data_IF_674635384919
#
_entry.id   IF_674635384919
#
_cell.length_a   1.000
_cell.length_b   1.000
_cell.length_c   1.000
_cell.angle_alpha   90.00
_cell.angle_beta   90.00
_cell.angle_gamma   90.00
#
_symmetry.space_group_name_H-M   'P 1'
#
loop_
_entity.id
_entity.type
_entity.pdbx_description
1 polymer ?
#
# COMPACT_ATOMS: atom_id res chain seq x y z
N UNK A 1 25.79 -5.86 3.28
CA UNK A 1 24.61 -5.65 3.87
C UNK A 1 23.64 -4.99 2.61
N UNK A 2 22.12 -5.67 2.24
CA UNK A 2 21.73 -5.15 1.37
C UNK A 2 21.58 -3.86 1.24
N UNK A 3 21.23 -3.08 0.26
CA UNK A 3 21.65 -1.73 -0.13
C UNK A 3 20.60 -0.88 0.12
N UNK A 4 18.91 -1.65 0.12
CA UNK A 4 17.80 -1.27 0.52
C UNK A 4 17.40 -0.92 1.86
N UNK A 5 18.32 -1.60 2.37
CA UNK A 5 17.81 -0.71 4.43
C UNK A 5 18.41 0.64 3.74
N UNK A 6 19.18 1.38 3.14
CA UNK A 6 19.94 2.43 3.42
C UNK A 6 18.82 3.66 4.06
N UNK A 7 17.75 3.46 3.83
CA UNK A 7 16.57 4.60 4.45
C UNK A 7 16.48 4.14 5.68
N UNK A 8 15.99 2.83 6.30
CA UNK A 8 15.65 2.71 6.83
C UNK A 8 16.92 2.64 8.35
N UNK A 9 17.96 2.75 8.18
CA UNK A 9 19.64 2.80 9.23
C UNK A 9 19.11 4.28 9.18
N UNK A 10 18.64 5.23 8.19
CA UNK A 10 19.07 6.73 8.60
C UNK A 10 17.53 7.16 9.85
N UNK A 11 16.85 6.59 9.92
CA UNK A 11 15.82 6.49 10.89
C UNK A 11 15.83 5.25 12.66
N UNK A 12 16.56 4.68 12.04
CA UNK A 12 16.52 3.36 13.52
C UNK A 12 17.38 4.28 14.54
N UNK A 13 16.75 4.16 15.78
CA UNK A 13 17.34 3.92 16.89
C UNK A 13 17.55 2.84 17.71
N UNK A 14 17.49 1.62 16.47
CA UNK A 14 18.43 0.44 17.57
C UNK A 14 16.84 -0.69 17.59
N UNK A 15 15.95 -0.19 17.00
CA UNK A 15 14.53 -1.06 17.21
C UNK A 15 13.69 -1.44 16.11
N UNK A 16 14.30 -1.22 14.54
CA UNK A 16 13.79 -1.36 13.35
C UNK A 16 14.03 -2.63 13.16
N UNK A 17 13.10 -3.56 12.04
CA UNK A 17 13.17 -4.78 11.80
C UNK A 17 13.38 -4.27 9.97
N UNK A 18 14.42 -4.93 9.89
CA UNK A 18 15.22 -4.57 8.09
C UNK A 18 14.30 -5.92 7.67
N UNK A 19 13.63 -5.90 6.56
CA UNK A 19 13.25 -6.66 5.69
C UNK A 19 13.79 -7.64 5.37
N UNK A 20 14.31 -8.76 4.87
CA UNK A 20 14.56 -9.77 3.85
C UNK A 20 14.68 -9.39 2.73
N UNK A 21 15.35 -9.88 1.87
CA UNK A 21 15.18 -9.36 0.19
C UNK A 21 13.94 -10.11 -0.62
N UNK A 22 13.78 -11.30 -0.09
CA UNK A 22 12.38 -11.95 -0.93
C UNK A 22 11.22 -11.31 0.05
N UNK A 23 11.11 -11.14 1.13
CA UNK A 23 9.77 -10.51 1.69
C UNK A 23 9.95 -8.55 1.21
N UNK A 24 11.23 -8.21 0.82
CA UNK A 24 10.90 -7.00 0.17
C UNK A 24 10.62 -6.82 -1.10
N UNK A 25 10.92 -7.62 -2.28
CA UNK A 25 10.80 -8.27 -3.61
C UNK A 25 9.22 -8.67 -3.53
N UNK A 26 8.53 -9.55 -2.33
CA UNK A 26 6.96 -9.24 -2.42
C UNK A 26 6.18 -7.98 -1.89
N UNK A 27 6.85 -7.42 -1.27
CA UNK A 27 6.05 -6.07 -0.93
C UNK A 27 6.57 -4.74 -2.02
N UNK A 28 7.51 -5.21 -2.80
CA UNK A 28 7.46 -4.42 -4.55
C UNK A 28 6.72 -4.74 -5.57
N UNK A 29 6.38 -6.05 -5.89
CA UNK A 29 5.29 -6.79 -6.29
C UNK A 29 4.18 -6.04 -6.03
N UNK A 30 3.28 -6.27 -4.97
CA UNK A 30 2.26 -6.03 -3.96
C UNK A 30 1.66 -4.36 -4.62
N UNK A 31 3.19 -3.59 -4.17
CA UNK A 31 2.66 -2.04 -4.35
C UNK A 31 2.58 -1.87 -5.79
N UNK A 32 3.72 -2.30 -6.92
CA UNK A 32 3.43 -2.22 -8.04
C UNK A 32 2.41 -2.81 -8.63
N UNK A 33 1.54 -3.51 -8.45
CA UNK A 33 0.09 -4.55 -8.84
C UNK A 33 -0.48 -3.20 -8.24
N UNK A 34 -1.02 -2.79 -6.66
CA UNK A 34 -1.75 -2.26 -5.88
C UNK A 34 -1.66 -0.60 -6.94
N UNK A 35 -0.61 0.10 -7.33
CA UNK A 35 -0.52 1.02 -8.60
C UNK A 35 -1.31 0.86 -9.35
N UNK A 36 -0.74 -0.21 -10.35
CA UNK A 36 -1.31 -0.36 -11.48
C UNK A 36 -3.17 -0.71 -11.43
N UNK A 37 -3.21 -1.21 -10.43
CA UNK A 37 -5.02 -1.22 -10.04
C UNK A 37 -5.33 0.13 -10.16
N UNK A 38 -5.03 0.79 -8.85
CA UNK A 38 -5.62 1.57 -9.03
C UNK A 38 -5.16 3.20 -9.33
N UNK A 39 -4.44 3.22 -10.54
CA UNK A 39 -3.93 4.16 -11.34
C UNK A 39 -5.38 4.32 -12.16
N UNK A 40 -5.87 3.49 -12.87
CA UNK A 40 -7.27 3.99 -13.51
C UNK A 40 -8.76 3.46 -13.20
N UNK A 41 -8.40 3.06 -11.79
CA UNK A 41 -10.08 2.83 -10.93
C UNK A 41 -9.79 3.58 -10.02
N UNK A 42 -11.65 3.77 -9.74
CA UNK A 42 -11.65 4.69 -8.06
C UNK A 42 -12.16 3.46 -7.17
N UNK A 43 -11.91 3.99 -5.97
CA UNK A 43 -12.28 3.42 -4.73
C UNK A 43 -13.80 3.06 -4.99
N UNK A 44 -14.24 1.60 -4.72
CA UNK A 44 -15.39 1.54 -4.61
C UNK A 44 -15.66 0.68 -3.18
N UNK A 45 -16.74 0.36 -2.66
CA UNK A 45 -16.95 -0.64 -1.69
C UNK A 45 -16.13 -2.17 -1.85
N UNK A 46 -15.88 -2.74 -3.23
CA UNK A 46 -16.09 -3.61 -3.57
C UNK A 46 -14.43 -4.09 -4.06
N UNK A 47 -13.93 -2.36 -4.11
CA UNK A 47 -12.18 -2.36 -4.32
C UNK A 47 -11.51 -3.38 -3.87
N UNK A 48 -11.35 -4.03 -2.49
CA UNK A 48 -10.92 -4.68 -2.19
C UNK A 48 -11.01 -6.68 -2.74
N UNK A 49 -12.03 -6.85 -3.15
CA UNK A 49 -12.46 -8.02 -3.45
C UNK A 49 -12.01 -8.07 -5.04
N UNK A 50 -12.20 -7.12 -5.70
CA UNK A 50 -11.87 -6.85 -7.24
C UNK A 50 -10.32 -6.59 -7.09
N UNK A 51 -10.07 -6.47 -6.32
CA UNK A 51 -7.88 -6.41 -6.12
C UNK A 51 -7.75 -7.84 -6.32
N UNK A 52 -8.28 -8.22 -5.26
CA UNK A 52 -7.80 -9.43 -4.42
C UNK A 52 -8.28 -10.61 -5.80
N UNK A 53 -9.17 -10.52 -6.45
CA UNK A 53 -9.02 -11.74 -7.91
C UNK A 53 -8.11 -11.26 -9.09
N UNK A 54 -7.97 -9.91 -8.58
CA UNK A 54 -6.60 -9.14 -9.89
C UNK A 54 -5.08 -9.66 -9.52
N UNK A 55 -4.53 -10.12 -8.02
CA UNK A 55 -3.89 -10.66 -7.73
C UNK A 55 -3.97 -12.15 -7.84
N UNK A 56 -4.74 -13.03 -8.38
CA UNK A 56 -4.92 -14.46 -8.62
C UNK A 56 -4.12 -14.53 -9.78
N UNK A 57 -3.88 -13.41 -10.66
CA UNK A 57 -3.45 -13.41 -12.43
C UNK A 57 -1.63 -12.78 -12.34
N UNK A 58 -1.56 -12.47 -10.27
CA UNK A 58 -0.08 -12.09 -10.30
C UNK A 58 0.93 -12.90 -10.01
N UNK A 59 2.02 -13.24 -10.54
CA UNK A 59 2.90 -14.12 -9.82
C UNK A 59 3.63 -13.46 -9.05
N UNK A 60 3.69 -14.20 -7.21
CA UNK A 60 4.03 -13.13 -6.16
C UNK A 60 5.43 -14.27 -5.88
N UNK A 61 6.15 -13.75 -5.17
CA UNK A 61 7.30 -14.24 -4.61
C UNK A 61 6.68 -15.15 -3.16
N UNK A 62 7.44 -16.23 -3.41
CA UNK A 62 7.11 -17.06 -2.20
C UNK A 62 7.74 -16.69 -0.63
N UNK A 63 7.72 -16.91 0.11
CA UNK A 63 8.20 -16.53 1.74
C UNK A 63 8.18 -17.97 2.85
N UNK A 64 9.29 -17.87 3.35
CA UNK A 64 9.53 -19.14 3.95
C UNK A 64 9.46 -20.16 3.05
N UNK A 65 10.04 -21.26 4.16
CA UNK A 65 10.24 -22.57 3.89
C UNK A 65 8.89 -23.36 3.34
N UNK A 66 9.77 -24.27 2.61
CA UNK A 66 8.36 -25.36 2.17
C UNK A 66 7.23 -25.47 2.48
N UNK A 67 7.47 -25.71 3.82
CA UNK A 67 6.07 -26.65 4.65
C UNK A 67 4.96 -25.09 5.04
N UNK A 68 5.92 -24.24 5.17
CA UNK A 68 5.03 -22.77 5.90
C UNK A 68 5.22 -21.43 4.56
N UNK A 69 5.49 -22.20 3.44
CA UNK A 69 5.50 -20.83 2.50
C UNK A 69 4.00 -20.32 1.91
N UNK A 70 2.77 -21.31 1.73
CA UNK A 70 1.86 -20.60 1.45
C UNK A 70 1.24 -19.67 2.60
N UNK A 71 1.00 -20.25 3.86
CA UNK A 71 0.66 -19.64 4.59
C UNK A 71 0.95 -18.47 5.04
N UNK A 72 2.17 -18.38 5.01
CA UNK A 72 2.86 -17.17 5.48
C UNK A 72 3.12 -16.09 4.32
N UNK A 73 2.97 -16.31 3.32
CA UNK A 73 2.57 -15.16 2.02
C UNK A 73 1.43 -15.09 2.08
N UNK A 74 0.07 -15.93 2.34
CA UNK A 74 -0.92 -15.36 2.66
C UNK A 74 -1.01 -14.23 3.48
N UNK A 75 -1.37 -14.69 4.72
CA UNK A 75 -0.60 -13.53 5.59
C UNK A 75 0.01 -12.14 5.71
N UNK A 76 0.85 -12.46 4.90
CA UNK A 76 1.81 -11.10 4.38
C UNK A 76 0.72 -10.47 3.42
N UNK A 77 0.09 -10.96 2.64
CA UNK A 77 -0.67 -10.42 1.13
C UNK A 77 -1.42 -9.75 2.02
N UNK A 78 -2.65 -10.89 2.91
CA UNK A 78 -3.46 -9.60 3.91
C UNK A 78 -3.52 -8.63 4.43
N UNK A 79 -2.51 -8.52 5.37
CA UNK A 79 -1.85 -7.50 6.02
C UNK A 79 -1.63 -6.17 5.03
N UNK A 80 -0.83 -6.68 4.07
CA UNK A 80 -0.50 -5.28 3.11
C UNK A 80 -1.46 -5.22 2.32
N UNK A 81 -2.78 -5.81 2.00
CA UNK A 81 -3.92 -5.05 1.06
C UNK A 81 -4.62 -4.03 1.89
N UNK A 82 -4.54 -4.90 2.82
CA UNK A 82 -5.75 -4.25 3.90
C UNK A 82 -4.52 -2.92 4.87
N UNK A 83 -3.58 -2.74 4.94
CA UNK A 83 -3.18 -1.51 5.05
C UNK A 83 -3.27 -0.52 4.18
N UNK A 84 -2.30 -1.25 2.96
CA UNK A 84 -2.34 -0.11 1.40
C UNK A 84 -3.42 0.49 1.31
N UNK A 85 -4.89 -0.54 1.46
CA UNK A 85 -6.80 -0.06 1.38
C UNK A 85 -6.60 1.27 2.40
N UNK A 86 -6.34 0.84 3.38
CA UNK A 86 -6.53 1.90 4.57
C UNK A 86 -5.78 3.52 4.35
N UNK A 87 -4.78 3.12 4.19
CA UNK A 87 -3.93 4.59 3.68
C UNK A 87 -4.13 5.19 2.52
N UNK A 88 -4.74 4.69 1.30
CA UNK A 88 -5.20 4.85 0.04
C UNK A 88 -6.48 5.58 0.36
N UNK A 89 -7.49 5.20 0.74
CA UNK A 89 -8.74 5.81 1.29
C UNK A 89 -8.12 7.08 1.83
N UNK A 90 -7.22 6.93 3.06
CA UNK A 90 -7.25 8.15 3.67
C UNK A 90 -6.41 9.06 3.29
N UNK A 91 -5.82 8.88 2.40
CA UNK A 91 -5.03 9.99 1.62
C UNK A 91 -6.35 10.72 0.63
N UNK A 92 -6.81 9.75 -0.52
CA UNK A 92 -8.24 10.28 -0.49
C UNK A 92 -9.13 11.17 0.17
N UNK A 93 -9.22 11.07 1.08
CA UNK A 93 -10.21 11.50 2.27
C UNK A 93 -9.66 12.89 2.60
N UNK A 94 -8.50 12.85 3.33
CA UNK A 94 -7.69 13.82 3.13
C UNK A 94 -8.05 14.99 2.23
N UNK A 95 -7.31 14.64 0.90
CA UNK A 95 -7.37 14.97 -0.51
C UNK A 95 -8.45 16.06 -0.28
N UNK A 96 -10.11 15.10 -0.05
CA UNK A 96 -11.45 15.70 -0.23
C UNK A 96 -11.62 17.06 0.34
N UNK A 97 -11.18 16.31 2.03
CA UNK A 97 -11.08 17.56 2.89
C UNK A 97 -10.54 18.48 2.71
N UNK A 98 -9.22 18.55 2.04
CA UNK A 98 -8.45 19.89 1.65
C UNK A 98 -9.25 21.20 0.49
N UNK A 99 -9.74 20.17 -0.57
CA UNK A 99 -10.38 21.19 -1.76
C UNK A 99 -11.53 21.56 -0.88
N UNK A 100 -12.15 20.82 0.02
CA UNK A 100 -13.57 21.31 0.40
C UNK A 100 -13.36 22.82 1.10
N UNK A 101 -12.03 22.75 1.80
CA UNK A 101 -11.86 24.23 2.58
C UNK A 101 -10.86 25.05 1.28
N UNK A 102 -10.59 24.70 0.70
CA UNK A 102 -10.35 25.65 -0.37
C UNK A 102 -11.23 26.03 -1.10
N UNK A 103 -12.55 25.07 -1.36
CA UNK A 103 -13.51 26.15 -2.12
C UNK A 103 -14.41 27.22 -1.00
N UNK A 104 -14.52 26.82 0.22
CA UNK A 104 -15.27 28.04 1.17
C UNK A 104 -13.95 29.43 1.03
N UNK A 105 -12.41 29.07 1.29
CA UNK A 105 -11.83 30.27 0.62
C UNK A 105 -12.18 30.99 -0.18
N UNK A 106 -11.93 29.88 -1.57
CA UNK A 106 -12.55 30.76 -2.72
C UNK A 106 -13.86 31.43 -2.65
N UNK A 107 -15.02 30.25 -2.20
CA UNK A 107 -16.76 31.01 -1.92
C UNK A 107 -16.46 32.81 -0.83
N UNK A 108 -15.58 32.62 0.04
CA UNK A 108 -15.38 33.81 0.92
C UNK A 108 -14.74 35.34 -0.22
N UNK A 109 -13.78 34.79 -0.63
CA UNK A 109 -12.96 35.79 -1.63
C UNK A 109 -14.32 36.61 -2.53
N UNK A 110 -14.79 35.81 -3.50
CA UNK A 110 -15.83 36.23 -3.86
C UNK A 110 -17.40 37.07 -3.66
N UNK A 111 -17.30 36.87 -2.00
CA UNK A 111 -18.77 37.35 -1.55
C UNK A 111 -18.51 38.81 -0.72
N UNK A 112 -17.05 39.49 -1.10
CA UNK A 112 -16.69 40.47 -0.66
C UNK A 112 -16.30 41.32 -1.82
#
# INVERSE_FOLDING_TARGET
MDSRNHFIEQFDLGGLIYPCGSLASLVGVLEDSFTVFFSTRRVTAASMSDFASFLEGVELPKLGCGAHNRELTIRVLKLHVLLRLRFFVKSLSRERSCKREQMKHVTLRRSK
#
